data_IF_809743442687
#
_entry.id   IF_809743442687
#
_cell.length_a   1.000
_cell.length_b   1.000
_cell.length_c   1.000
_cell.angle_alpha   90.00
_cell.angle_beta   90.00
_cell.angle_gamma   90.00
#
_symmetry.space_group_name_H-M   'P 1'
#
loop_
_entity.id
_entity.type
_entity.pdbx_description
1 polymer ?
#
# COMPACT_ATOMS: atom_id res chain seq x y z
N UNK A 1 37.16 -24.22 0.19
CA UNK A 1 36.92 -22.97 0.47
C UNK A 1 35.60 -22.07 0.06
N UNK A 2 34.99 -22.48 -1.17
CA UNK A 2 33.83 -21.39 -1.92
C UNK A 2 32.76 -21.73 -1.25
N UNK A 3 32.45 -23.40 -0.94
CA UNK A 3 31.15 -23.34 -0.50
C UNK A 3 31.02 -23.12 0.88
N UNK A 4 31.33 -22.69 1.84
CA UNK A 4 31.05 -22.24 3.10
C UNK A 4 31.26 -20.84 3.00
N UNK A 5 32.12 -19.87 2.31
CA UNK A 5 31.91 -18.47 1.69
C UNK A 5 30.37 -17.83 1.02
N UNK A 6 30.13 -19.15 -0.02
CA UNK A 6 28.90 -18.95 -0.37
C UNK A 6 27.93 -19.13 0.45
N UNK A 7 27.65 -20.05 1.43
CA UNK A 7 26.60 -20.26 1.91
C UNK A 7 25.94 -18.99 3.18
N UNK A 8 27.44 -17.94 3.65
CA UNK A 8 27.12 -17.34 4.50
C UNK A 8 26.97 -15.98 3.80
N UNK A 9 27.25 -15.95 2.48
CA UNK A 9 27.62 -14.59 1.19
C UNK A 9 25.37 -14.64 1.25
N UNK A 10 25.11 -15.90 0.69
CA UNK A 10 23.74 -16.39 0.66
C UNK A 10 22.75 -15.73 1.64
N UNK A 11 22.68 -16.09 2.94
CA UNK A 11 22.18 -16.18 4.30
C UNK A 11 22.50 -14.18 4.55
N UNK A 12 23.28 -13.50 4.62
CA UNK A 12 23.25 -12.36 4.28
C UNK A 12 22.55 -11.19 3.59
N UNK A 13 23.09 -12.10 2.26
CA UNK A 13 21.84 -11.41 0.99
C UNK A 13 20.23 -11.34 1.82
N UNK A 14 19.80 -12.81 1.29
CA UNK A 14 19.01 -13.21 1.60
C UNK A 14 17.89 -12.27 2.85
N UNK A 15 18.83 -12.35 3.92
CA UNK A 15 18.35 -11.34 5.39
C UNK A 15 18.07 -9.90 4.66
N UNK A 16 19.11 -9.48 4.16
CA UNK A 16 19.44 -7.75 3.81
C UNK A 16 18.09 -7.44 2.72
N UNK A 17 17.91 -8.57 1.37
CA UNK A 17 16.52 -8.44 0.92
C UNK A 17 15.01 -8.48 1.51
N UNK A 18 14.74 -9.56 2.18
CA UNK A 18 13.76 -9.54 3.21
C UNK A 18 13.58 -8.70 3.96
N UNK A 19 14.44 -7.97 4.78
CA UNK A 19 14.08 -6.51 6.04
C UNK A 19 13.82 -5.56 4.76
N UNK A 20 14.64 -5.43 3.49
CA UNK A 20 14.02 -4.24 2.59
C UNK A 20 12.77 -4.47 2.04
N UNK A 21 12.45 -5.28 1.68
CA UNK A 21 11.27 -6.00 0.69
C UNK A 21 9.84 -5.85 1.78
N UNK A 22 10.15 -6.01 2.84
CA UNK A 22 9.22 -6.29 4.34
C UNK A 22 9.02 -4.42 4.63
N UNK A 23 9.98 -3.78 4.51
CA UNK A 23 10.34 -1.80 4.81
C UNK A 23 9.31 -1.63 3.88
N UNK A 24 9.62 -1.69 2.62
CA UNK A 24 8.90 -1.01 1.09
C UNK A 24 7.25 -1.13 1.20
N UNK A 25 6.77 -2.66 2.03
CA UNK A 25 5.67 -3.54 1.87
C UNK A 25 5.02 -2.42 2.87
N UNK A 26 5.75 -2.40 4.23
CA UNK A 26 5.26 -1.68 5.25
C UNK A 26 4.53 -0.28 5.01
N UNK A 27 5.74 0.95 3.81
CA UNK A 27 5.62 2.02 3.65
C UNK A 27 4.74 1.87 2.71
N UNK A 28 4.53 1.22 2.06
CA UNK A 28 3.23 1.19 1.24
C UNK A 28 1.52 0.79 2.04
N UNK A 29 1.59 0.10 2.77
CA UNK A 29 0.42 -0.04 3.89
C UNK A 29 0.06 1.01 4.40
N UNK A 30 1.19 1.75 4.79
CA UNK A 30 0.99 2.70 6.23
C UNK A 30 0.34 4.14 4.89
N UNK A 31 0.93 4.41 3.74
CA UNK A 31 0.52 5.41 3.06
C UNK A 31 -1.16 5.17 2.81
N UNK A 32 -1.59 3.72 2.13
CA UNK A 32 -2.91 3.58 2.54
C UNK A 32 -3.53 3.38 3.49
N UNK A 33 -3.28 3.61 4.38
CA UNK A 33 -3.82 3.48 6.56
C UNK A 33 -3.83 4.84 6.29
N UNK A 34 -3.20 6.02 5.71
CA UNK A 34 -2.95 7.41 6.71
C UNK A 34 -4.13 8.24 5.76
N UNK A 35 -4.31 7.70 4.49
CA UNK A 35 -5.16 8.27 3.25
C UNK A 35 -6.52 8.04 3.70
N UNK A 36 -7.16 6.59 4.43
CA UNK A 36 -7.87 6.32 4.68
C UNK A 36 -8.85 6.73 5.83
N UNK A 37 -7.43 6.77 7.34
CA UNK A 37 -7.57 7.55 8.40
C UNK A 37 -8.33 9.01 7.80
N UNK A 38 -7.49 9.80 6.88
CA UNK A 38 -8.11 11.16 6.36
C UNK A 38 -9.04 11.34 6.13
N UNK A 39 -9.64 10.35 5.25
CA UNK A 39 -11.25 9.94 4.40
C UNK A 39 -12.29 9.88 5.04
N UNK A 40 -12.24 8.86 6.40
CA UNK A 40 -12.79 8.60 7.56
C UNK A 40 -12.87 10.00 8.58
N UNK A 41 -12.30 10.74 8.42
CA UNK A 41 -11.99 11.81 9.34
C UNK A 41 -12.68 13.31 9.06
N UNK A 42 -12.63 13.16 7.51
CA UNK A 42 -13.34 14.17 6.74
C UNK A 42 -15.05 13.65 6.35
N UNK A 43 -14.97 12.36 6.39
CA UNK A 43 -16.59 11.31 6.51
C UNK A 43 -17.00 11.78 7.82
N UNK A 44 -16.80 11.64 9.13
CA UNK A 44 -17.31 12.10 10.24
C UNK A 44 -17.01 13.40 10.48
N UNK A 45 -16.48 14.34 10.03
CA UNK A 45 -16.89 15.98 10.15
C UNK A 45 -17.57 16.58 9.38
N UNK A 46 -17.96 15.99 8.06
CA UNK A 46 -19.32 16.54 7.31
C UNK A 46 -19.82 15.11 6.73
N UNK A 47 -21.06 14.62 7.40
CA UNK A 47 -21.21 13.70 7.09
C UNK A 47 -22.43 13.56 5.86
N UNK A 48 -22.54 14.63 5.13
CA UNK A 48 -23.04 14.63 3.99
C UNK A 48 -21.51 14.71 2.74
N UNK A 49 -20.20 14.57 3.20
CA UNK A 49 -19.21 15.12 2.38
C UNK A 49 -19.06 13.40 1.14
N UNK A 50 -19.33 12.80 1.67
CA UNK A 50 -19.36 11.41 0.55
C UNK A 50 -20.92 10.58 0.70
N UNK A 51 -21.12 10.07 -0.88
CA UNK A 51 -22.26 9.24 -0.50
C UNK A 51 -22.26 7.79 0.04
N UNK A 52 -23.01 7.40 0.45
CA UNK A 52 -23.04 6.01 1.01
C UNK A 52 -22.17 4.78 0.17
N UNK A 53 -22.34 5.31 -0.82
CA UNK A 53 -21.67 3.94 -1.84
C UNK A 53 -19.86 4.40 -1.77
N UNK A 54 -19.50 5.87 -1.57
CA UNK A 54 -17.96 5.88 -1.10
C UNK A 54 -17.68 5.59 0.45
N UNK A 55 -18.54 5.54 1.62
CA UNK A 55 -18.80 5.22 2.70
C UNK A 55 -18.42 3.37 2.88
N UNK A 56 -19.42 3.10 2.20
CA UNK A 56 -18.39 1.46 2.29
C UNK A 56 -17.74 1.04 1.46
N UNK A 57 -17.10 2.12 0.42
CA UNK A 57 -15.83 1.43 -0.24
C UNK A 57 -14.84 2.25 1.22
N UNK A 58 -14.95 3.33 1.85
CA UNK A 58 -13.84 3.07 2.72
C UNK A 58 -13.92 2.01 3.67
N UNK A 59 -14.94 1.45 4.62
CA UNK A 59 -15.09 0.49 5.02
C UNK A 59 -14.74 -0.35 4.26
N UNK A 60 -14.72 -1.25 3.08
CA UNK A 60 -14.39 -2.31 2.51
C UNK A 60 -13.00 -2.57 2.44
N UNK A 61 -11.98 -0.71 2.52
CA UNK A 61 -10.76 -0.74 2.17
C UNK A 61 -9.87 -0.55 3.53
N UNK A 62 -10.75 -0.47 4.47
CA UNK A 62 -10.33 -0.39 6.32
C UNK A 62 -10.12 -1.84 6.22
N UNK A 63 -11.47 -2.90 5.75
CA UNK A 63 -11.07 -4.26 6.39
C UNK A 63 -10.38 -5.03 5.86
N UNK A 64 -9.76 -4.78 4.57
CA UNK A 64 -8.97 -4.95 3.30
C UNK A 64 -7.14 -4.90 4.33
N UNK A 65 -7.08 -3.78 4.89
CA UNK A 65 -5.87 -3.15 5.07
C UNK A 65 -5.55 -3.77 6.51
N UNK A 66 -7.25 -4.12 7.46
CA UNK A 66 -6.80 -4.70 8.50
C UNK A 66 -6.84 -6.16 8.72
N UNK A 67 -6.83 -6.82 7.69
CA UNK A 67 -7.01 -8.07 6.96
C UNK A 67 -5.90 -8.90 6.65
N UNK A 68 -4.63 -7.55 6.36
CA UNK A 68 -3.28 -8.06 5.55
C UNK A 68 -2.52 -8.59 7.04
N UNK A 69 -1.92 -9.99 6.60
CA UNK A 69 -1.45 -10.68 7.22
C UNK A 69 0.75 -10.49 7.58
N UNK A 70 0.51 -9.11 8.50
CA UNK A 70 1.96 -8.88 8.21
C UNK A 70 3.16 -9.56 9.31
N UNK A 71 1.94 -10.55 10.35
CA UNK A 71 2.91 -11.47 10.98
C UNK A 71 3.53 -12.79 10.29
N UNK A 72 2.77 -13.11 9.05
CA UNK A 72 3.11 -14.14 8.45
C UNK A 72 3.30 -14.10 6.85
N UNK A 73 4.54 -13.67 6.63
CA UNK A 73 4.63 -13.00 5.41
C UNK A 73 4.68 -14.54 4.23
N UNK A 74 5.23 -15.16 4.54
CA UNK A 74 4.96 -16.38 3.50
C UNK A 74 3.21 -16.52 3.00
N UNK A 75 2.28 -15.85 3.60
CA UNK A 75 0.69 -15.76 3.47
C UNK A 75 0.80 -15.79 1.84
N UNK A 76 0.15 -16.79 0.75
CA UNK A 76 -0.33 -17.11 -0.22
C UNK A 76 -1.51 -16.19 -0.58
N UNK A 77 -1.98 -15.40 0.43
CA UNK A 77 -3.26 -13.97 -0.23
C UNK A 77 -2.69 -12.59 0.09
N UNK A 78 -1.43 -12.90 0.46
CA UNK A 78 -0.44 -11.51 0.90
C UNK A 78 -0.56 -10.68 -0.40
N UNK A 79 -0.17 -11.06 -1.74
CA UNK A 79 -0.90 -10.13 -2.81
C UNK A 79 -2.40 -10.30 -3.77
N UNK A 80 -2.97 -11.30 -3.12
CA UNK A 80 -4.86 -10.90 -3.55
C UNK A 80 -4.85 -9.98 -2.72
N UNK A 81 -4.75 -10.11 -1.10
CA UNK A 81 -5.65 -8.76 -0.37
C UNK A 81 -4.40 -7.10 -0.86
N UNK A 82 -3.24 -7.60 -1.37
CA UNK A 82 -2.72 -5.97 -1.52
C UNK A 82 -3.36 -5.73 -3.00
N UNK A 83 -3.29 -6.60 -3.82
CA UNK A 83 -4.25 -6.47 -5.05
C UNK A 83 -5.91 -5.60 -4.83
N UNK A 84 -6.16 -6.30 -4.13
CA UNK A 84 -7.88 -5.72 -3.54
C UNK A 84 -7.58 -4.48 -2.97
N UNK A 85 -6.71 -4.04 -2.12
CA UNK A 85 -6.28 -2.49 -1.32
C UNK A 85 -6.16 -1.61 -2.54
N UNK A 86 -5.12 -1.78 -3.26
CA UNK A 86 -4.93 -1.13 -4.97
C UNK A 86 -6.24 -0.83 -5.38
N UNK A 87 -6.55 -1.74 -5.85
CA UNK A 87 -8.48 -1.59 -6.54
C UNK A 87 -8.93 -1.22 -5.89
N UNK A 88 -9.49 -0.86 -4.40
CA UNK A 88 -10.13 -0.39 -3.98
C UNK A 88 -9.35 1.52 -3.51
N UNK A 89 -8.45 1.58 -3.38
CA UNK A 89 -8.09 2.88 -3.50
C UNK A 89 -8.14 3.41 -4.54
N UNK A 90 -8.22 2.91 -5.84
CA UNK A 90 -8.05 3.45 -7.33
C UNK A 90 -9.73 4.02 -7.72
N UNK A 91 -10.77 2.91 -6.93
CA UNK A 91 -11.88 3.12 -6.70
C UNK A 91 -12.60 4.36 -6.03
N UNK A 92 -11.64 4.59 -4.69
CA UNK A 92 -12.44 6.03 -3.73
C UNK A 92 -11.63 7.05 -4.38
N UNK A 93 -10.21 7.05 -4.84
CA UNK A 93 -9.37 7.77 -5.77
C UNK A 93 -10.50 8.84 -6.53
N UNK A 94 -10.78 7.61 -7.87
CA UNK A 94 -11.63 8.18 -8.87
C UNK A 94 -13.20 8.82 -8.37
N UNK A 95 -13.66 8.66 -7.44
CA UNK A 95 -14.81 8.72 -6.75
C UNK A 95 -14.67 10.26 -5.83
N UNK A 96 -13.53 10.60 -5.27
CA UNK A 96 -13.36 11.82 -5.01
C UNK A 96 -13.20 12.98 -6.02
N UNK A 97 -12.77 12.44 -7.03
CA UNK A 97 -12.91 13.37 -8.16
C UNK A 97 -11.35 13.82 -8.47
N UNK A 98 -10.67 12.98 -7.67
CA UNK A 98 -8.90 13.45 -8.15
C UNK A 98 -8.90 12.58 -9.59
N UNK A 99 -8.88 13.14 -10.04
CA UNK A 99 -8.37 12.93 -11.83
C UNK A 99 -6.86 13.92 -11.62
N UNK A 100 -5.79 13.02 -11.06
CA UNK A 100 -4.47 13.07 -11.31
C UNK A 100 -4.14 13.82 -12.93
N UNK A 101 -4.76 14.86 -13.53
CA UNK A 101 -4.88 15.20 -14.53
C UNK A 101 -2.99 15.72 -14.56
N UNK A 102 -2.65 15.01 -16.19
CA UNK A 102 -1.10 15.36 -16.45
C UNK A 102 -1.40 16.27 -16.84
N UNK A 103 -1.07 17.65 -15.73
CA UNK A 103 -0.90 19.17 -16.05
C UNK A 103 0.83 19.54 -15.54
N UNK A 104 1.55 19.31 -15.57
CA UNK A 104 2.55 20.17 -15.76
C UNK A 104 3.67 19.76 -14.02
N UNK A 105 2.94 19.28 -13.03
CA UNK A 105 4.24 19.07 -12.34
C UNK A 105 4.57 17.06 -11.41
N UNK A 106 3.87 16.41 -12.45
CA UNK A 106 4.06 15.27 -12.66
C UNK A 106 5.95 14.36 -12.68
N UNK A 107 7.01 15.25 -12.38
CA UNK A 107 8.12 14.75 -12.38
C UNK A 107 8.62 14.43 -10.81
N UNK A 108 8.34 14.96 -10.03
CA UNK A 108 8.65 14.57 -8.90
C UNK A 108 8.21 13.42 -7.97
N UNK A 109 7.46 12.61 -8.48
CA UNK A 109 7.23 11.34 -7.66
C UNK A 109 7.34 10.30 -8.48
N UNK A 110 7.26 10.28 -9.67
CA UNK A 110 8.01 9.17 -11.20
C UNK A 110 9.03 8.72 -10.26
N UNK A 111 10.47 9.34 -10.30
CA UNK A 111 11.73 9.83 -10.26
C UNK A 111 11.73 8.69 -8.87
N UNK A 112 10.85 8.68 -7.83
CA UNK A 112 11.08 8.01 -6.74
C UNK A 112 11.43 6.24 -6.90
N UNK A 113 10.26 5.98 -7.89
CA UNK A 113 9.95 4.32 -7.98
C UNK A 113 10.31 3.55 -8.91
N UNK A 114 11.19 4.43 -10.09
CA UNK A 114 12.03 4.20 -10.80
C UNK A 114 13.67 4.08 -10.83
N UNK A 115 13.72 4.54 -9.51
CA UNK A 115 15.33 4.54 -8.75
C UNK A 115 15.58 3.55 -7.72
N UNK A 116 14.60 2.84 -7.53
CA UNK A 116 14.58 1.48 -6.31
C UNK A 116 14.85 -0.23 -6.45
#
# INVERSE_FOLDING_TARGET
MGYAAGLVSGKEEGRKLGLNMGFQVGEVLGFYQSCLDIWIAAAHINHDAFSDRMKKNLEQMAALLSSYPIDDPENEQIQEIMGKVRLKFRIITASLGVKLEHGSQSKSLKQSFEDL
#
